data_IF_744378418172
#
_entry.id   IF_744378418172
#
_cell.length_a   1.000
_cell.length_b   1.000
_cell.length_c   1.000
_cell.angle_alpha   90.00
_cell.angle_beta   90.00
_cell.angle_gamma   90.00
#
_symmetry.space_group_name_H-M   'P 1'
#
loop_
_entity.id
_entity.type
_entity.pdbx_description
1 polymer ?
#
# COMPACT_ATOMS: atom_id res chain seq x y z
N UNK A 1 -32.41 -21.55 -6.52
CA UNK A 1 -31.42 -22.40 -6.36
C UNK A 1 -30.14 -22.29 -7.19
N UNK A 2 -29.14 -22.93 -6.42
CA UNK A 2 -27.81 -22.74 -7.57
C UNK A 2 -27.78 -24.40 -8.27
N UNK A 3 -27.80 -23.86 -9.67
CA UNK A 3 -28.00 -24.86 -10.72
C UNK A 3 -26.87 -25.67 -11.33
N UNK A 4 -25.69 -25.06 -10.46
CA UNK A 4 -24.60 -26.26 -10.50
C UNK A 4 -23.74 -25.93 -9.24
N UNK A 5 -23.52 -26.76 -8.77
CA UNK A 5 -22.10 -27.55 -8.21
C UNK A 5 -20.62 -26.62 -8.15
N UNK A 6 -20.51 -25.59 -7.08
CA UNK A 6 -19.08 -24.89 -7.75
C UNK A 6 -18.41 -25.71 -8.06
N UNK A 7 -17.49 -24.91 -9.13
CA UNK A 7 -16.11 -25.79 -9.65
C UNK A 7 -15.34 -25.69 -8.17
N UNK A 8 -14.27 -27.13 -8.46
CA UNK A 8 -13.23 -27.52 -7.75
C UNK A 8 -12.35 -26.82 -8.33
N UNK A 9 -11.88 -25.89 -8.05
CA UNK A 9 -10.56 -25.13 -7.68
C UNK A 9 -9.71 -25.74 -7.21
N UNK A 10 -8.64 -26.42 -7.67
CA UNK A 10 -7.99 -26.82 -7.21
C UNK A 10 -6.68 -25.67 -6.61
N UNK A 11 -6.72 -25.94 -5.27
CA UNK A 11 -5.96 -24.79 -4.58
C UNK A 11 -4.72 -24.51 -5.10
N UNK A 12 -4.33 -23.08 -5.42
CA UNK A 12 -3.10 -22.79 -6.21
C UNK A 12 -1.75 -22.78 -5.30
N UNK A 13 -1.52 -23.67 -4.83
CA UNK A 13 -0.17 -23.79 -3.56
C UNK A 13 0.89 -22.79 -3.95
N UNK A 14 1.03 -21.75 -4.61
CA UNK A 14 2.14 -20.76 -4.12
C UNK A 14 1.45 -20.66 -2.57
N UNK A 15 2.25 -21.18 -1.75
CA UNK A 15 2.78 -20.36 -0.61
C UNK A 15 3.13 -19.20 -0.43
N UNK A 16 2.07 -18.28 -0.09
CA UNK A 16 2.66 -17.02 0.02
C UNK A 16 2.33 -16.57 1.55
N UNK A 17 3.82 -16.20 1.96
CA UNK A 17 4.34 -16.17 3.06
C UNK A 17 3.07 -15.22 3.95
N UNK A 18 2.99 -15.26 4.47
CA UNK A 18 1.59 -13.93 4.48
C UNK A 18 2.73 -12.88 5.55
N UNK A 19 2.89 -11.82 5.28
CA UNK A 19 3.03 -10.66 5.54
C UNK A 19 2.09 -9.94 6.85
N UNK A 20 2.81 -10.02 7.98
CA UNK A 20 1.96 -9.34 8.87
C UNK A 20 2.14 -7.81 8.93
N UNK A 21 1.07 -7.50 7.96
CA UNK A 21 1.86 -5.74 7.61
C UNK A 21 1.31 -4.47 8.74
N UNK A 22 0.59 -5.22 9.90
CA UNK A 22 0.26 -4.41 11.61
C UNK A 22 1.90 -4.31 12.20
N UNK A 23 2.78 -4.95 11.58
CA UNK A 23 3.70 -4.99 12.24
C UNK A 23 4.86 -3.74 11.27
N UNK A 24 4.26 -3.12 10.40
CA UNK A 24 5.24 -1.88 9.93
C UNK A 24 4.29 -0.70 9.51
N UNK A 25 3.00 -0.32 10.44
CA UNK A 25 2.20 0.75 10.83
C UNK A 25 1.94 0.54 12.16
N UNK A 26 1.90 1.43 12.64
CA UNK A 26 1.58 2.13 13.90
C UNK A 26 -0.05 2.18 13.58
N UNK A 27 -0.92 1.64 14.69
CA UNK A 27 -2.16 1.86 14.78
C UNK A 27 -2.86 1.85 15.76
N UNK A 28 -3.64 2.29 16.62
CA UNK A 28 -4.06 2.89 17.67
C UNK A 28 -5.82 2.38 18.10
N UNK A 29 -6.58 1.95 17.00
CA UNK A 29 -7.79 1.92 16.65
C UNK A 29 -7.86 0.34 16.40
N UNK A 30 -9.64 -0.46 16.23
CA UNK A 30 -9.42 -1.37 15.67
C UNK A 30 -10.06 -0.99 14.13
N UNK A 31 -11.10 0.45 14.34
CA UNK A 31 -11.60 1.00 13.03
C UNK A 31 -11.17 1.49 11.98
N UNK A 32 -9.71 1.72 12.50
CA UNK A 32 -8.87 2.38 11.50
C UNK A 32 -7.07 1.61 11.54
N UNK A 33 -7.39 0.31 11.20
CA UNK A 33 -5.91 -0.35 11.31
C UNK A 33 -5.69 -0.56 9.83
N UNK A 34 -4.57 -0.91 9.29
CA UNK A 34 -3.44 -1.71 8.27
C UNK A 34 -4.66 -2.85 8.03
N UNK A 35 -4.66 -3.51 6.44
CA UNK A 35 -4.79 -4.63 6.57
C UNK A 35 -3.60 -6.46 7.30
N UNK A 36 -4.39 -7.18 7.92
CA UNK A 36 -3.48 -7.90 8.32
C UNK A 36 -2.64 -8.96 7.69
N UNK A 37 -3.10 -8.53 6.43
CA UNK A 37 -2.52 -9.69 5.22
C UNK A 37 -2.87 -8.98 4.04
N UNK A 38 -1.64 -8.45 3.12
CA UNK A 38 -2.35 -7.95 1.86
C UNK A 38 -2.64 -8.56 0.88
N UNK A 39 -2.69 -10.12 1.02
CA UNK A 39 -3.25 -10.81 -0.34
C UNK A 39 -4.48 -10.78 -0.80
N UNK A 40 -5.57 -10.70 0.32
CA UNK A 40 -6.82 -10.45 -0.21
C UNK A 40 -7.30 -9.17 -1.27
N UNK A 41 -6.22 -8.39 -1.46
CA UNK A 41 -6.43 -6.81 -1.85
C UNK A 41 -5.85 -6.51 -2.57
N UNK A 42 -4.73 -7.11 -3.43
CA UNK A 42 -4.30 -7.32 -4.36
C UNK A 42 -4.27 -8.27 -5.45
N UNK A 43 -5.42 -7.64 -6.83
CA UNK A 43 -5.51 -8.10 -7.39
C UNK A 43 -4.27 -8.78 -8.92
N UNK A 44 -4.76 -10.53 -8.40
CA UNK A 44 -4.26 -11.32 -9.11
C UNK A 44 -4.14 -11.60 -10.95
N UNK A 45 -5.24 -11.52 -11.01
CA UNK A 45 -5.83 -11.53 -12.54
C UNK A 45 -7.15 -10.21 -12.96
N UNK A 46 -7.31 -9.49 -13.85
CA UNK A 46 -8.82 -8.86 -14.13
C UNK A 46 -9.91 -10.11 -14.65
N UNK A 47 -10.69 -9.67 -14.09
CA UNK A 47 -12.39 -10.68 -14.19
C UNK A 47 -12.44 -10.58 -15.53
N UNK A 48 -13.20 -11.36 -16.22
CA UNK A 48 -13.55 -11.27 -17.44
C UNK A 48 -14.92 -10.21 -17.60
N UNK A 49 -15.19 -9.83 -16.63
CA UNK A 49 -16.43 -9.16 -16.43
C UNK A 49 -16.68 -8.12 -15.43
N UNK A 50 -16.27 -7.11 -15.41
CA UNK A 50 -16.82 -5.76 -14.43
C UNK A 50 -18.12 -6.07 -13.51
N UNK A 51 -18.41 -6.66 -12.77
CA UNK A 51 -19.49 -6.37 -11.95
C UNK A 51 -20.04 -5.75 -11.01
N UNK A 52 -20.92 -5.68 -10.00
CA UNK A 52 -21.25 -5.04 -8.97
C UNK A 52 -20.43 -5.35 -7.95
N UNK A 53 -20.15 -6.62 -7.65
CA UNK A 53 -19.22 -7.24 -6.65
C UNK A 53 -17.76 -6.75 -6.95
N UNK A 54 -16.99 -6.52 -7.95
CA UNK A 54 -15.48 -6.19 -8.58
C UNK A 54 -15.87 -5.04 -8.41
N UNK A 55 -16.50 -4.10 -8.24
CA UNK A 55 -16.31 -2.96 -8.17
C UNK A 55 -16.14 -2.05 -6.21
N UNK A 56 -16.86 -3.35 -5.83
CA UNK A 56 -17.51 -2.95 -4.58
C UNK A 56 -15.91 -3.85 -3.47
N UNK A 57 -15.89 -4.51 -4.43
CA UNK A 57 -13.88 -5.20 -3.80
C UNK A 57 -13.19 -4.25 -4.23
N UNK A 58 -12.74 -3.57 -5.22
CA UNK A 58 -11.71 -2.91 -5.94
C UNK A 58 -12.21 -1.42 -4.44
N UNK A 59 -13.29 -0.98 -4.14
CA UNK A 59 -12.82 -0.09 -3.37
C UNK A 59 -12.41 -0.54 -2.10
N UNK A 60 -12.75 -1.71 -0.99
CA UNK A 60 -12.08 -2.01 -0.24
C UNK A 60 -11.04 -1.71 0.00
N UNK A 61 -10.67 -2.76 -1.37
CA UNK A 61 -8.80 -2.80 -1.85
C UNK A 61 -8.84 -1.60 -1.49
N UNK A 62 -8.74 -0.37 -2.58
CA UNK A 62 -7.87 0.85 -2.57
C UNK A 62 -8.05 1.19 -1.18
N UNK A 63 -8.69 1.45 -0.24
CA UNK A 63 -9.10 1.83 1.25
C UNK A 63 -7.97 0.51 1.95
N UNK A 64 -7.93 -0.34 1.69
CA UNK A 64 -7.27 -1.57 2.69
C UNK A 64 -5.44 -1.28 2.50
N UNK A 65 -5.15 -1.13 0.83
CA UNK A 65 -4.19 -1.23 0.23
C UNK A 65 -3.30 0.26 1.05
N UNK A 66 -3.95 1.42 0.88
CA UNK A 66 -3.46 2.86 1.08
C UNK A 66 -3.07 2.75 2.74
N UNK A 67 -4.05 2.36 3.79
CA UNK A 67 -3.55 2.18 4.89
C UNK A 67 -2.10 1.67 5.27
N UNK A 68 -1.38 0.91 4.65
CA UNK A 68 -0.37 0.28 4.62
C UNK A 68 0.47 1.13 4.20
N UNK A 69 0.10 2.34 3.23
CA UNK A 69 1.31 2.95 2.31
C UNK A 69 2.00 4.12 3.63
N UNK A 70 1.49 4.31 4.87
CA UNK A 70 1.96 5.18 5.78
C UNK A 70 2.38 4.77 7.06
N UNK A 71 2.92 5.56 7.83
CA UNK A 71 4.15 5.29 9.43
C UNK A 71 3.33 5.02 10.45
N UNK A 72 1.83 5.87 10.50
CA UNK A 72 0.96 5.51 11.44
C UNK A 72 -0.75 6.26 11.07
N UNK A 73 -1.84 5.64 11.47
CA UNK A 73 -2.86 5.60 11.53
C UNK A 73 -3.43 5.80 12.94
N UNK A 74 -4.17 7.12 12.69
CA UNK A 74 -4.76 7.71 13.83
C UNK A 74 -6.46 7.80 14.04
N UNK A 75 -6.99 7.30 14.62
CA UNK A 75 -8.41 7.32 14.69
C UNK A 75 -9.28 8.00 15.97
N UNK A 76 -8.48 9.52 16.26
CA UNK A 76 -9.47 10.47 17.30
C UNK A 76 -10.44 11.19 16.92
N UNK A 77 -10.79 11.94 17.17
CA UNK A 77 -11.97 12.76 16.65
C UNK A 77 -12.23 12.81 15.37
N UNK A 78 -10.72 12.85 14.52
CA UNK A 78 -11.22 12.27 12.87
C UNK A 78 -9.89 11.89 12.22
N UNK A 79 -9.74 10.63 12.06
CA UNK A 79 -9.01 9.69 10.92
C UNK A 79 -8.04 10.73 10.14
N UNK A 80 -7.02 10.35 10.72
CA UNK A 80 -5.54 10.99 10.50
C UNK A 80 -4.34 10.21 10.36
N UNK A 81 -3.59 10.63 9.41
CA UNK A 81 -2.45 9.82 9.09
C UNK A 81 -0.38 10.14 9.40
N UNK A 82 -0.12 9.52 9.50
CA UNK A 82 1.72 10.20 9.87
C UNK A 82 2.38 9.54 8.72
N UNK A 83 3.44 10.56 7.90
CA UNK A 83 4.62 10.16 7.35
C UNK A 83 5.59 10.85 8.05
N UNK A 84 6.42 9.61 8.19
CA UNK A 84 7.81 10.24 8.60
C UNK A 84 8.95 10.63 8.01
N UNK A 85 8.67 11.20 6.72
CA UNK A 85 10.27 11.94 6.09
C UNK A 85 10.20 13.83 7.17
N UNK A 86 11.12 13.90 6.27
CA UNK A 86 11.98 15.56 6.34
C UNK A 86 11.17 16.44 5.71
N UNK A 87 10.01 17.54 6.05
CA UNK A 87 9.37 17.40 7.27
C UNK A 87 8.45 15.92 7.48
N UNK A 88 8.13 15.82 8.86
CA UNK A 88 7.38 14.62 8.93
C UNK A 88 5.50 15.48 8.82
N UNK A 89 5.18 14.73 8.08
CA UNK A 89 3.13 14.79 7.74
C UNK A 89 2.43 14.05 8.76
N UNK A 90 1.28 15.04 9.49
CA UNK A 90 0.16 14.43 9.86
C UNK A 90 -0.99 14.95 8.46
N UNK A 91 -1.64 13.92 8.48
CA UNK A 91 -2.62 14.61 7.51
C UNK A 91 -4.11 13.77 7.62
N UNK A 92 -5.27 14.55 7.33
CA UNK A 92 -6.34 14.14 7.62
C UNK A 92 -6.46 12.74 6.26
N UNK A 93 -7.48 11.74 6.52
CA UNK A 93 -7.14 10.45 5.55
C UNK A 93 -7.89 11.24 4.36
N UNK A 94 -9.02 11.38 4.56
CA UNK A 94 -10.00 11.73 3.16
C UNK A 94 -11.09 10.25 2.94
N UNK A 95 -10.88 10.39 1.98
CA UNK A 95 -12.72 9.62 1.06
C UNK A 95 -11.28 8.39 0.49
N UNK A 96 -11.43 7.70 0.43
CA UNK A 96 -10.64 6.54 -0.38
C UNK A 96 -11.07 6.03 -1.55
N UNK A 97 -12.48 6.46 -2.02
CA UNK A 97 -13.14 6.32 -3.02
C UNK A 97 -12.80 7.17 -4.62
N UNK A 98 -12.10 8.04 -4.02
CA UNK A 98 -11.23 8.77 -4.85
C UNK A 98 -10.28 8.17 -5.87
N UNK A 99 -9.08 6.98 -5.25
CA UNK A 99 -8.61 6.00 -5.26
C UNK A 99 -8.91 5.08 -6.16
N UNK A 100 -9.85 4.89 -6.76
CA UNK A 100 -10.24 3.77 -7.93
C UNK A 100 -9.91 4.39 -8.84
N UNK A 101 -9.36 5.13 -9.64
CA UNK A 101 -8.73 5.09 -10.87
C UNK A 101 -7.57 5.05 -11.01
N UNK A 102 -7.08 4.94 -9.69
CA UNK A 102 -5.13 5.07 -9.42
C UNK A 102 -4.83 3.32 -9.22
N UNK A 103 -5.31 2.85 -8.81
CA UNK A 103 -5.72 1.19 -8.35
C UNK A 103 -4.40 0.27 -8.62
N UNK A 104 -3.92 0.51 -10.24
CA UNK A 104 -3.31 0.16 -10.71
C UNK A 104 -1.51 0.66 -10.25
N UNK A 105 -1.61 1.75 -10.24
CA UNK A 105 -0.61 2.43 -9.36
C UNK A 105 0.03 1.83 -8.20
N UNK A 106 -1.34 1.97 -7.24
CA UNK A 106 -1.04 1.44 -5.63
C UNK A 106 -0.91 0.23 -5.65
N UNK A 107 -1.42 -0.69 -6.80
CA UNK A 107 -0.88 -2.40 -7.10
C UNK A 107 0.02 -2.22 -6.63
N UNK A 108 0.81 -1.45 -8.21
CA UNK A 108 2.45 -1.60 -8.52
C UNK A 108 3.15 -1.16 -7.20
N UNK A 109 3.00 -0.48 -6.68
CA UNK A 109 3.70 -0.01 -5.39
C UNK A 109 3.75 -1.05 -4.32
N UNK A 110 2.49 -1.72 -4.21
CA UNK A 110 2.09 -2.64 -3.09
C UNK A 110 2.87 -4.01 -3.94
N UNK A 111 2.94 -4.29 -4.84
CA UNK A 111 4.12 -5.42 -5.27
C UNK A 111 5.32 -5.42 -5.35
N UNK A 112 6.09 -4.01 -5.33
CA UNK A 112 7.58 -3.67 -5.20
C UNK A 112 7.71 -3.66 -3.56
N UNK A 113 7.26 -3.33 -2.32
CA UNK A 113 6.90 -3.04 -1.13
C UNK A 113 7.10 -4.49 -0.34
N UNK A 114 6.05 -5.31 -0.89
CA UNK A 114 5.43 -6.13 -0.13
C UNK A 114 5.57 -7.69 -0.76
N UNK A 115 5.57 -7.69 -1.87
CA UNK A 115 5.41 -8.58 -2.58
C UNK A 115 6.51 -9.38 -3.76
N UNK A 116 7.34 -7.97 -3.66
CA UNK A 116 8.75 -8.56 -4.72
C UNK A 116 9.57 -8.99 -3.87
N UNK A 117 10.23 -8.55 -2.81
CA UNK A 117 11.37 -9.17 -1.79
C UNK A 117 11.49 -8.90 -0.71
N UNK A 118 12.41 -9.22 0.10
CA UNK A 118 13.46 -8.92 0.99
C UNK A 118 12.93 -7.13 1.88
N UNK A 119 13.19 -6.94 2.92
CA UNK A 119 13.50 -5.40 2.99
C UNK A 119 12.47 -4.91 2.73
N UNK A 120 11.41 -5.21 3.31
CA UNK A 120 10.03 -4.29 3.47
C UNK A 120 10.43 -3.17 4.25
N UNK A 121 10.73 -2.90 5.46
CA UNK A 121 10.70 -1.83 6.64
C UNK A 121 11.83 -0.71 5.50
N UNK A 122 12.83 -1.16 4.78
CA UNK A 122 13.82 -0.46 4.09
C UNK A 122 12.45 0.12 3.11
N UNK A 123 12.39 -0.25 2.16
CA UNK A 123 11.56 0.10 1.06
C UNK A 123 10.56 1.06 1.96
N UNK A 124 9.68 0.56 2.54
CA UNK A 124 8.72 1.03 3.06
C UNK A 124 8.88 2.44 3.74
N UNK A 125 10.19 2.38 4.66
CA UNK A 125 10.99 3.53 5.08
C UNK A 125 11.26 4.62 3.58
N UNK A 126 11.59 4.42 3.05
CA UNK A 126 12.15 5.14 1.64
C UNK A 126 10.89 5.34 0.78
N UNK A 127 9.64 4.80 0.86
CA UNK A 127 8.60 5.32 0.08
C UNK A 127 7.90 6.05 1.01
N UNK A 128 7.99 6.11 2.14
CA UNK A 128 7.17 7.09 2.90
C UNK A 128 7.57 7.85 3.24
N UNK A 129 8.99 8.52 3.22
CA UNK A 129 10.04 9.47 3.57
C UNK A 129 9.83 10.23 2.22
N UNK A 130 9.71 9.67 0.72
CA UNK A 130 10.24 10.62 -0.18
C UNK A 130 8.52 11.53 -0.54
N UNK A 131 7.75 9.92 0.12
CA UNK A 131 6.07 10.41 -0.28
C UNK A 131 6.13 11.39 0.76
N UNK A 132 6.19 11.92 2.21
CA UNK A 132 6.07 12.98 2.92
C UNK A 132 6.79 14.10 2.13
N UNK A 133 8.05 14.00 1.31
CA UNK A 133 8.91 15.23 0.81
C UNK A 133 7.85 15.84 -0.50
N UNK A 134 7.41 15.21 -1.07
CA UNK A 134 6.23 15.68 -2.14
C UNK A 134 4.87 16.45 -1.74
N UNK A 135 4.87 16.10 -0.40
CA UNK A 135 3.41 16.37 0.12
C UNK A 135 2.82 17.18 -0.15
N UNK A 136 1.85 18.38 -0.41
CA UNK A 136 1.60 19.54 -0.50
C UNK A 136 0.78 20.22 0.96
N UNK A 137 1.06 21.45 1.10
CA UNK A 137 0.21 21.59 2.25
C UNK A 137 -1.06 21.57 1.87
N UNK A 138 -2.51 21.70 3.28
CA UNK A 138 -3.72 20.99 2.99
C UNK A 138 -4.28 20.65 1.90
N UNK A 139 -3.59 19.34 1.60
CA UNK A 139 -4.28 17.94 1.25
C UNK A 139 -4.51 16.87 1.73
N UNK A 140 -5.64 16.38 1.51
CA UNK A 140 -5.89 14.91 2.36
C UNK A 140 -5.02 14.22 1.79
N UNK A 141 -4.96 13.06 2.74
CA UNK A 141 -4.28 11.64 2.32
C UNK A 141 -4.56 11.60 0.83
N UNK A 142 -5.97 10.87 0.75
CA UNK A 142 -6.44 10.33 -0.34
C UNK A 142 -6.75 10.98 -1.71
N UNK A 143 -6.59 12.68 -1.21
CA UNK A 143 -6.95 13.84 -2.31
C UNK A 143 -5.59 13.51 -3.03
N UNK A 144 -4.65 13.60 -2.49
CA UNK A 144 -3.19 13.80 -2.60
C UNK A 144 -2.28 12.71 -3.28
N UNK A 145 -2.82 11.28 -2.79
CA UNK A 145 -2.38 10.28 -3.40
C UNK A 145 -2.32 9.98 -4.28
N UNK A 146 -2.88 10.24 -5.42
CA UNK A 146 -3.21 9.97 -6.95
C UNK A 146 -2.02 10.75 -7.63
N UNK A 147 -1.58 11.45 -7.32
CA UNK A 147 -1.14 12.96 -7.86
C UNK A 147 0.45 12.39 -7.43
N UNK A 148 0.93 12.36 -6.33
CA UNK A 148 1.76 12.10 -5.08
C UNK A 148 2.86 10.66 -5.48
N UNK A 149 2.12 9.68 -5.66
CA UNK A 149 2.12 7.84 -5.63
C UNK A 149 3.45 7.89 -6.96
N UNK A 150 2.97 8.27 -7.72
CA UNK A 150 4.23 8.03 -8.76
C UNK A 150 5.52 8.44 -8.75
N UNK A 151 5.78 9.97 -8.34
CA UNK A 151 6.32 10.42 -7.99
C UNK A 151 7.73 9.82 -6.90
N UNK A 152 6.96 9.56 -6.03
CA UNK A 152 7.24 9.43 -4.53
C UNK A 152 7.97 7.97 -4.76
N UNK A 153 7.01 7.13 -5.31
CA UNK A 153 7.20 5.90 -5.99
C UNK A 153 8.94 5.45 -6.44
N UNK A 154 9.25 6.19 -7.82
CA UNK A 154 10.39 6.56 -8.60
C UNK A 154 11.60 6.77 -7.74
N UNK A 155 11.22 7.95 -7.05
CA UNK A 155 12.18 8.76 -6.28
C UNK A 155 12.70 7.33 -4.93
N UNK A 156 11.76 6.33 -4.47
CA UNK A 156 12.26 5.78 -3.63
C UNK A 156 12.83 4.24 -4.35
N UNK A 157 12.50 4.10 -5.32
CA UNK A 157 13.76 3.13 -6.14
C UNK A 157 14.76 3.51 -6.38
N UNK A 158 15.08 4.72 -6.54
CA UNK A 158 16.34 5.68 -7.11
C UNK A 158 16.72 5.39 -5.87
N UNK A 159 16.67 5.55 -4.47
CA UNK A 159 17.15 5.69 -3.65
C UNK A 159 17.73 4.18 -3.18
N UNK A 160 16.62 3.13 -3.37
CA UNK A 160 16.85 1.43 -2.63
C UNK A 160 18.35 1.28 -4.02
N UNK A 161 18.05 2.06 -5.35
CA UNK A 161 19.11 1.17 -5.55
C UNK A 161 20.39 1.72 -5.45
N UNK A 162 20.75 3.16 -5.32
CA UNK A 162 21.60 3.46 -4.58
C UNK A 162 22.16 2.94 -3.56
N UNK A 163 21.29 2.76 -2.79
CA UNK A 163 21.62 1.82 -0.88
C UNK A 163 22.08 0.85 -1.60
N UNK A 164 21.92 0.01 -2.56
CA UNK A 164 22.35 -1.50 -2.74
C UNK A 164 23.67 -1.23 -3.38
N UNK A 165 23.66 -0.57 -4.52
CA UNK A 165 25.19 -0.27 -5.12
C UNK A 165 26.12 0.25 -3.63
N UNK A 166 25.78 1.46 -2.64
CA UNK A 166 26.79 1.36 -1.43
C UNK A 166 27.04 -0.03 -0.97
N UNK A 167 25.65 -0.64 -0.27
CA UNK A 167 26.20 -1.59 0.78
C UNK A 167 27.39 -2.41 -0.40
N UNK A 168 27.08 -3.19 -1.70
CA UNK A 168 27.66 -3.91 -2.40
C UNK A 168 29.44 -3.58 -2.22
N UNK A 169 29.96 -2.39 -2.21
CA UNK A 169 30.80 -1.71 -2.37
C UNK A 169 32.18 -2.15 -0.91
N UNK A 170 30.89 -1.79 0.16
CA UNK A 170 31.23 -1.75 1.89
C UNK A 170 31.81 -3.34 1.63
N UNK A 171 31.19 -4.53 1.17
CA UNK A 171 31.32 -5.79 1.63
C UNK A 171 32.58 -6.32 0.56
N UNK A 172 33.18 -5.73 -0.03
CA UNK A 172 34.78 -6.58 -0.98
C UNK A 172 35.90 -5.58 -0.18
N UNK A 173 35.65 -5.10 0.86
CA UNK A 173 37.13 -4.48 1.48
C UNK A 173 37.44 -5.43 2.71
#
# INVERSE_FOLDING_TARGET
PWNHAPEKIEPNETVRTSINLQSYVKFYSSEFMPASDIAPWVLYKMPEAEDNFFKKWLQVSCNMLCRTLVNELLADEKKSICLTGKPPKKLIYGDPDILLSDYSVLQTVINWIFIEGNEIELKHTFFTSELAREWPEYVSFCEGLPKKLPMAFESAKLLYKAHIRASSRETIK
#
